data_IF_712091844076
#
_entry.id   IF_712091844076
#
_cell.length_a   1.000
_cell.length_b   1.000
_cell.length_c   1.000
_cell.angle_alpha   90.00
_cell.angle_beta   90.00
_cell.angle_gamma   90.00
#
_symmetry.space_group_name_H-M   'P 1'
#
loop_
_entity.id
_entity.type
_entity.pdbx_description
1 polymer ?
#
# COMPACT_ATOMS: atom_id res chain seq x y z
N UNK A 1 43.09 44.36 34.21
CA UNK A 1 42.60 43.61 32.66
C UNK A 1 40.63 42.61 33.61
N UNK A 2 40.00 42.99 34.88
CA UNK A 2 38.73 42.44 34.77
C UNK A 2 37.77 42.72 34.95
N UNK A 3 37.61 43.77 33.74
CA UNK A 3 36.23 45.02 33.43
C UNK A 3 35.69 43.62 32.18
N UNK A 4 36.54 43.29 31.32
CA UNK A 4 35.98 42.32 29.93
C UNK A 4 35.33 41.61 29.92
N UNK A 5 36.01 40.76 31.09
CA UNK A 5 35.28 39.52 31.07
C UNK A 5 34.19 39.62 32.07
N UNK A 6 33.65 40.35 32.64
CA UNK A 6 32.52 40.79 33.40
C UNK A 6 31.28 41.27 32.41
N UNK A 7 31.99 41.95 31.58
CA UNK A 7 30.88 42.61 30.29
C UNK A 7 30.49 41.32 29.70
N UNK A 8 31.45 40.76 28.85
CA UNK A 8 31.50 39.62 27.87
C UNK A 8 30.34 38.73 28.79
N UNK A 9 30.13 38.24 29.83
CA UNK A 9 29.95 37.45 30.37
C UNK A 9 27.92 37.57 30.80
N UNK A 10 27.98 38.74 31.36
CA UNK A 10 26.72 39.88 31.19
C UNK A 10 25.98 39.44 30.09
N UNK A 11 26.92 39.91 28.99
CA UNK A 11 26.32 40.01 27.53
C UNK A 11 25.86 38.27 27.01
N UNK A 12 27.07 37.74 27.46
CA UNK A 12 26.43 36.20 26.87
C UNK A 12 25.20 35.73 27.79
N UNK A 13 24.96 36.20 29.13
CA UNK A 13 24.12 35.81 30.16
C UNK A 13 22.64 36.26 29.47
N UNK A 14 22.97 37.83 29.59
CA UNK A 14 21.33 38.06 28.90
C UNK A 14 21.09 38.06 27.60
N UNK A 15 21.81 37.73 26.61
CA UNK A 15 21.66 37.03 25.55
C UNK A 15 20.67 35.47 25.40
N UNK A 16 21.62 34.71 26.32
CA UNK A 16 21.01 33.38 27.14
C UNK A 16 19.21 33.61 27.56
N UNK A 17 19.24 34.65 28.31
CA UNK A 17 18.16 34.64 29.25
C UNK A 17 17.41 35.27 28.32
N UNK A 18 17.71 36.00 27.25
CA UNK A 18 16.53 36.32 26.26
C UNK A 18 16.05 35.34 25.32
N UNK A 19 16.88 34.38 25.06
CA UNK A 19 16.21 33.42 24.27
C UNK A 19 15.60 32.21 24.87
N UNK A 20 16.15 32.46 26.23
CA UNK A 20 15.42 30.91 26.96
C UNK A 20 13.60 31.67 27.35
N UNK A 21 13.56 33.81 27.50
CA UNK A 21 12.52 33.98 27.36
C UNK A 21 11.49 33.87 26.45
N UNK A 22 11.81 33.33 25.45
CA UNK A 22 11.38 32.99 23.35
C UNK A 22 11.18 31.80 23.55
N UNK A 23 11.77 31.07 24.50
CA UNK A 23 11.53 29.42 24.51
C UNK A 23 10.21 29.34 25.68
N UNK A 24 9.86 29.86 26.44
CA UNK A 24 9.04 29.82 27.39
C UNK A 24 7.56 29.67 26.79
N UNK A 25 6.75 30.48 26.18
CA UNK A 25 5.86 30.04 25.28
C UNK A 25 5.62 29.10 24.51
N UNK A 26 6.79 28.86 24.06
CA UNK A 26 6.86 27.75 22.86
C UNK A 26 7.10 25.99 24.02
N UNK A 27 7.58 26.30 24.98
CA UNK A 27 7.10 25.05 25.53
C UNK A 27 5.95 25.23 26.44
N UNK A 28 5.19 26.15 26.84
CA UNK A 28 3.62 26.44 27.20
C UNK A 28 2.99 25.71 26.16
N UNK A 29 3.18 25.88 24.60
CA UNK A 29 2.20 25.71 23.48
C UNK A 29 2.09 24.11 23.45
N UNK A 30 3.33 23.88 23.94
CA UNK A 30 4.14 22.44 23.79
C UNK A 30 3.69 21.26 24.45
N UNK A 31 3.51 21.34 26.02
CA UNK A 31 2.71 20.82 26.90
C UNK A 31 1.12 20.87 26.37
N UNK A 32 0.90 21.97 25.92
CA UNK A 32 -0.98 22.39 25.66
C UNK A 32 -1.12 20.89 24.45
N UNK A 33 -0.25 21.00 23.79
CA UNK A 33 -0.61 19.92 22.44
C UNK A 33 -0.39 18.41 22.98
N UNK A 34 0.62 17.79 24.09
CA UNK A 34 0.80 16.77 24.58
C UNK A 34 -0.55 16.83 25.07
N UNK A 35 -0.68 17.62 25.97
CA UNK A 35 -2.63 17.37 27.06
C UNK A 35 -3.17 16.79 26.06
N UNK A 36 -3.77 18.07 24.66
CA UNK A 36 -4.71 17.65 23.95
C UNK A 36 -4.77 16.30 23.50
N UNK A 37 -3.17 15.82 22.52
CA UNK A 37 -3.14 14.55 22.44
C UNK A 37 -3.59 13.48 23.57
N UNK A 38 -3.49 13.84 24.78
CA UNK A 38 -3.53 12.36 25.68
C UNK A 38 -4.90 12.30 25.87
N UNK A 39 -5.46 13.67 25.81
CA UNK A 39 -6.94 13.75 26.23
C UNK A 39 -7.71 12.95 24.75
N UNK A 40 -7.70 13.09 23.65
CA UNK A 40 -8.40 13.03 22.87
C UNK A 40 -7.67 10.92 22.72
N UNK A 41 -6.32 10.33 22.88
CA UNK A 41 -6.26 8.99 23.30
C UNK A 41 -7.00 8.52 23.95
N UNK A 42 -7.21 9.39 25.47
CA UNK A 42 -8.77 8.75 26.48
C UNK A 42 -9.58 8.91 26.41
N UNK A 43 -10.57 9.87 25.99
CA UNK A 43 -11.87 10.25 25.75
C UNK A 43 -12.44 9.80 24.43
N UNK A 44 -11.28 10.06 23.46
CA UNK A 44 -11.81 9.81 22.08
C UNK A 44 -11.33 8.52 21.49
N UNK A 45 -10.13 7.83 21.84
CA UNK A 45 -9.84 6.50 22.12
C UNK A 45 -10.80 5.29 22.41
N UNK A 46 -10.82 6.16 23.90
CA UNK A 46 -12.35 5.07 24.58
C UNK A 46 -13.82 5.28 23.90
N UNK A 47 -14.35 6.20 23.21
CA UNK A 47 -15.26 6.34 22.59
C UNK A 47 -15.53 5.35 21.84
N UNK A 48 -14.20 4.87 20.43
CA UNK A 48 -14.31 4.54 19.27
C UNK A 48 -14.29 3.08 19.79
N UNK A 49 -13.64 2.79 20.61
CA UNK A 49 -13.44 1.80 21.64
C UNK A 49 -14.90 0.71 22.39
N UNK A 50 -15.58 1.92 22.59
CA UNK A 50 -17.54 1.56 22.85
C UNK A 50 -17.92 1.39 21.39
N UNK A 51 -18.05 2.61 20.56
CA UNK A 51 -18.88 2.60 19.12
C UNK A 51 -18.42 0.73 18.87
N UNK A 52 -17.55 0.73 18.69
CA UNK A 52 -17.08 -0.54 17.93
C UNK A 52 -17.10 -1.81 18.51
N UNK A 53 -17.38 -1.88 20.08
CA UNK A 53 -17.99 -3.23 20.28
C UNK A 53 -19.65 -3.37 20.26
N UNK A 54 -20.04 -1.60 20.23
CA UNK A 54 -22.03 -1.75 19.83
C UNK A 54 -21.45 -2.36 18.16
N UNK A 55 -21.11 -2.02 17.62
CA UNK A 55 -21.13 -2.39 15.86
C UNK A 55 -20.66 -3.85 15.63
N UNK A 56 -19.63 -4.20 16.62
CA UNK A 56 -19.92 -5.62 16.23
C UNK A 56 -19.05 -6.10 14.46
N UNK A 57 -18.09 -4.81 14.18
CA UNK A 57 -17.61 -4.98 13.17
C UNK A 57 -16.94 -6.37 12.81
N UNK A 58 -15.96 -6.86 13.18
CA UNK A 58 -15.33 -8.46 13.10
C UNK A 58 -16.61 -9.37 13.04
N UNK A 59 -17.57 -9.64 13.30
CA UNK A 59 -18.90 -10.15 12.95
C UNK A 59 -19.50 -9.87 11.56
N UNK A 60 -19.56 -8.40 11.30
CA UNK A 60 -19.67 -8.07 9.76
C UNK A 60 -18.64 -8.77 8.56
N UNK A 61 -17.59 -8.71 9.23
CA UNK A 61 -16.83 -8.71 8.13
C UNK A 61 -16.57 -10.53 8.16
N UNK A 62 -16.30 -11.17 8.91
CA UNK A 62 -16.80 -12.36 8.83
C UNK A 62 -17.80 -13.47 8.04
N UNK A 63 -19.14 -12.52 8.45
CA UNK A 63 -20.28 -12.74 7.88
C UNK A 63 -19.68 -12.57 6.03
N UNK A 64 -19.55 -11.13 6.03
CA UNK A 64 -19.40 -10.67 4.36
C UNK A 64 -18.37 -11.84 3.92
N UNK A 65 -17.29 -11.91 4.12
CA UNK A 65 -15.65 -12.48 3.49
C UNK A 65 -16.10 -13.77 3.37
N UNK A 66 -16.55 -14.52 4.48
CA UNK A 66 -16.41 -16.16 4.76
C UNK A 66 -15.21 -16.21 5.41
N UNK A 67 -14.48 -16.15 5.69
CA UNK A 67 -13.30 -15.88 6.38
C UNK A 67 -12.65 -15.73 7.41
N UNK A 68 -12.29 -15.75 8.76
CA UNK A 68 -11.85 -15.58 9.59
C UNK A 68 -10.56 -14.64 9.77
N UNK A 69 -10.38 -13.09 9.35
CA UNK A 69 -8.93 -12.92 9.26
C UNK A 69 -8.14 -12.98 10.77
N UNK A 70 -7.25 -12.60 10.57
CA UNK A 70 -6.39 -12.88 11.85
C UNK A 70 -6.11 -11.55 12.29
N UNK A 71 -6.59 -10.70 11.96
CA UNK A 71 -6.61 -9.33 12.42
C UNK A 71 -8.22 -8.78 12.72
N UNK A 72 -8.09 -8.22 13.88
CA UNK A 72 -9.67 -7.95 13.76
C UNK A 72 -9.77 -6.14 13.30
N UNK A 73 -10.88 -6.20 12.84
CA UNK A 73 -10.60 -4.55 12.19
C UNK A 73 -11.12 -4.01 13.36
N UNK A 74 -11.77 -4.10 14.42
CA UNK A 74 -11.55 -3.10 15.08
C UNK A 74 -10.51 -2.63 16.27
N UNK A 75 -9.39 -3.91 16.04
CA UNK A 75 -7.90 -3.17 16.67
C UNK A 75 -7.31 -2.46 15.22
N UNK A 76 -7.68 -2.77 13.68
CA UNK A 76 -6.94 -1.65 13.07
C UNK A 76 -7.45 -0.30 13.18
N UNK A 77 -9.26 -0.04 13.19
CA UNK A 77 -9.38 1.06 13.45
C UNK A 77 -8.79 1.78 14.82
N UNK A 78 -8.78 1.23 15.86
CA UNK A 78 -8.08 2.08 16.72
C UNK A 78 -6.68 2.18 16.50
N UNK A 79 -5.82 1.22 16.24
CA UNK A 79 -4.45 1.56 16.14
C UNK A 79 -4.25 2.93 14.73
N UNK A 80 -5.34 2.92 13.63
CA UNK A 80 -5.06 4.02 12.87
C UNK A 80 -5.46 5.14 13.73
N UNK A 81 -6.21 5.40 14.29
CA UNK A 81 -6.54 6.44 15.38
C UNK A 81 -5.99 6.92 16.51
N UNK A 82 -4.97 5.76 17.26
CA UNK A 82 -3.63 6.08 17.22
C UNK A 82 -2.42 6.58 17.06
N UNK A 83 -2.41 5.98 15.90
CA UNK A 83 -1.13 6.95 15.16
C UNK A 83 -1.50 7.56 14.62
N UNK A 84 -2.79 8.42 14.13
CA UNK A 84 -3.25 9.97 13.87
C UNK A 84 -3.09 10.95 14.79
N UNK A 85 -3.51 10.08 16.19
CA UNK A 85 -2.77 11.38 16.85
C UNK A 85 -1.26 11.71 17.58
N UNK A 86 -0.97 10.48 17.54
CA UNK A 86 0.37 10.82 17.57
C UNK A 86 1.38 11.47 16.84
N UNK A 87 1.06 11.26 15.21
CA UNK A 87 1.55 12.20 14.32
C UNK A 87 1.23 13.54 14.34
N UNK A 88 -0.86 13.66 14.30
CA UNK A 88 -0.88 14.88 14.89
C UNK A 88 -0.52 16.10 15.74
N UNK A 89 0.42 14.78 17.35
CA UNK A 89 0.85 16.02 17.97
C UNK A 89 2.64 16.27 18.06
N UNK A 90 2.84 14.68 16.91
CA UNK A 90 4.38 15.40 16.62
C UNK A 90 4.33 16.40 15.63
N UNK A 91 3.88 16.60 14.82
CA UNK A 91 3.27 17.43 13.59
C UNK A 91 2.77 18.96 14.41
N UNK A 92 2.58 19.03 15.46
CA UNK A 92 2.12 20.04 16.37
C UNK A 92 3.17 20.52 17.26
N UNK A 93 3.66 19.59 17.17
CA UNK A 93 5.49 19.77 18.34
C UNK A 93 6.50 20.30 17.26
N UNK A 94 6.86 19.99 16.02
CA UNK A 94 7.39 20.19 14.73
C UNK A 94 7.13 21.90 14.64
N UNK A 95 5.91 22.02 14.08
CA UNK A 95 5.30 23.34 13.95
C UNK A 95 5.91 24.68 15.20
N UNK A 96 6.20 23.86 16.50
CA UNK A 96 5.96 25.17 17.70
C UNK A 96 7.73 24.99 17.78
N UNK A 97 8.35 24.12 17.47
CA UNK A 97 9.49 24.35 17.82
C UNK A 97 10.68 24.36 16.35
N UNK A 98 10.95 24.04 15.92
CA UNK A 98 11.60 23.92 15.01
C UNK A 98 11.31 24.75 13.99
N UNK A 99 9.68 24.90 13.67
CA UNK A 99 9.41 26.20 12.49
C UNK A 99 9.04 26.21 11.09
N UNK A 100 8.71 26.54 10.21
CA UNK A 100 8.43 26.52 9.08
C UNK A 100 8.97 25.48 8.02
N UNK A 101 10.20 25.80 8.14
CA UNK A 101 11.05 24.91 7.42
C UNK A 101 11.06 23.36 7.72
N UNK A 102 11.16 23.16 8.74
CA UNK A 102 10.96 21.64 8.86
C UNK A 102 9.58 20.94 9.09
N UNK A 103 8.87 22.18 8.71
CA UNK A 103 6.83 21.78 8.41
C UNK A 103 6.96 21.63 6.83
N UNK A 104 7.68 21.85 6.11
CA UNK A 104 7.98 20.93 4.13
C UNK A 104 8.68 19.71 4.59
N UNK A 105 9.25 19.23 5.08
CA UNK A 105 10.13 17.91 5.42
C UNK A 105 8.84 17.16 6.05
N UNK A 106 8.40 17.36 6.98
CA UNK A 106 7.22 16.42 8.10
C UNK A 106 6.30 16.54 6.54
N UNK A 107 5.56 17.19 5.80
CA UNK A 107 4.59 17.23 5.52
C UNK A 107 5.36 16.27 4.16
N UNK A 108 6.21 16.83 3.67
CA UNK A 108 6.77 15.49 2.57
C UNK A 108 6.92 14.06 2.74
N UNK A 109 7.68 14.13 3.77
CA UNK A 109 7.08 12.11 4.96
C UNK A 109 6.32 11.76 4.76
N UNK A 110 5.23 12.39 5.16
CA UNK A 110 3.48 12.25 5.19
C UNK A 110 2.86 11.56 4.27
N UNK A 111 3.26 12.81 3.27
CA UNK A 111 2.59 12.51 2.44
C UNK A 111 3.23 11.17 1.19
N UNK A 112 4.17 11.12 1.55
CA UNK A 112 5.20 9.86 1.14
C UNK A 112 5.07 8.68 1.69
N UNK A 113 4.92 8.59 3.42
CA UNK A 113 4.07 7.43 4.05
C UNK A 113 2.85 7.01 3.26
N UNK A 114 1.87 8.15 3.50
CA UNK A 114 0.23 7.55 3.27
C UNK A 114 0.29 7.06 1.96
N UNK A 115 1.34 7.49 0.93
CA UNK A 115 1.10 6.70 -0.37
C UNK A 115 1.56 5.71 -0.70
N UNK A 116 2.86 5.31 0.35
CA UNK A 116 3.08 3.72 0.50
C UNK A 116 1.92 2.50 1.50
N UNK A 117 1.29 3.21 2.53
CA UNK A 117 0.74 2.95 3.08
C UNK A 117 -0.27 2.28 2.74
N UNK A 118 -1.05 3.29 1.14
CA UNK A 118 -2.25 3.27 0.41
C UNK A 118 -1.99 2.34 -0.74
N UNK A 119 -0.76 1.67 -0.87
CA UNK A 119 -0.42 1.06 -2.20
C UNK A 119 -0.35 -0.77 -1.95
N UNK A 120 -0.04 -0.36 -0.56
CA UNK A 120 0.20 -1.54 0.50
C UNK A 120 -1.34 -2.00 0.82
N UNK A 121 -2.19 -1.18 1.16
CA UNK A 121 -3.39 -1.57 1.41
C UNK A 121 -4.26 -1.91 -0.04
N UNK A 122 -4.17 -1.41 -0.75
CA UNK A 122 -4.72 -1.45 -2.37
C UNK A 122 -4.35 -3.21 -3.01
N UNK A 123 -2.67 -3.02 -2.67
CA UNK A 123 -1.95 -4.62 -3.39
C UNK A 123 -2.60 -5.52 -2.16
N UNK A 124 -3.07 -5.83 -1.08
CA UNK A 124 -3.77 -6.48 -0.06
C UNK A 124 -5.08 -6.61 -0.60
N UNK A 125 -5.73 -5.64 -0.90
CA UNK A 125 -7.22 -5.91 -1.43
C UNK A 125 -7.31 -6.48 -3.31
N UNK A 126 -6.21 -5.82 -3.77
CA UNK A 126 -6.06 -6.73 -5.04
C UNK A 126 -5.78 -8.53 -4.80
N UNK A 127 -5.04 -8.45 -4.10
CA UNK A 127 -4.76 -10.29 -4.25
C UNK A 127 -5.88 -10.61 -3.48
N UNK A 128 -6.52 -10.27 -2.86
CA UNK A 128 -8.20 -10.51 -1.60
C UNK A 128 -8.83 -11.03 -3.22
N UNK A 129 -9.31 -9.80 -4.07
CA UNK A 129 -9.85 -10.33 -5.15
C UNK A 129 -9.74 -11.22 -5.99
N UNK A 130 -8.71 -11.36 -6.31
CA UNK A 130 -7.74 -12.02 -7.03
C UNK A 130 -7.88 -13.51 -6.36
N UNK A 131 -7.57 -14.15 -5.31
CA UNK A 131 -7.53 -15.27 -4.64
C UNK A 131 -9.60 -15.77 -4.58
N UNK A 132 -10.23 -14.87 -4.36
CA UNK A 132 -11.43 -14.86 -4.28
C UNK A 132 -12.08 -15.29 -6.00
N UNK A 133 -11.60 -14.48 -6.67
CA UNK A 133 -11.96 -14.87 -8.11
C UNK A 133 -11.32 -16.21 -8.78
N UNK A 134 -10.45 -16.73 -8.28
CA UNK A 134 -9.67 -18.17 -8.33
C UNK A 134 -10.11 -19.32 -7.72
N UNK A 135 -10.71 -19.25 -6.91
CA UNK A 135 -11.74 -20.17 -5.70
C UNK A 135 -13.22 -20.00 -5.97
N UNK A 136 -13.76 -19.33 -6.31
CA UNK A 136 -15.07 -19.70 -6.78
C UNK A 136 -15.07 -19.30 -8.19
N UNK A 137 -14.68 -19.21 -9.53
CA UNK A 137 -14.98 -19.64 -10.97
C UNK A 137 -14.08 -20.59 -10.65
N UNK A 138 -14.51 -21.93 -11.28
CA UNK A 138 -13.71 -23.30 -11.70
C UNK A 138 -12.46 -23.17 -12.97
N UNK A 139 -11.68 -22.05 -12.41
CA UNK A 139 -10.98 -21.36 -13.00
C UNK A 139 -9.79 -22.48 -13.74
N UNK A 140 -9.67 -23.00 -14.57
CA UNK A 140 -8.62 -23.88 -15.25
C UNK A 140 -7.28 -22.84 -15.53
N UNK A 141 -6.54 -23.93 -14.61
CA UNK A 141 -4.97 -23.81 -14.61
C UNK A 141 -4.73 -22.57 -15.75
N UNK A 142 -4.79 -22.21 -16.80
CA UNK A 142 -4.29 -21.68 -17.91
C UNK A 142 -4.69 -20.32 -17.70
N UNK A 143 -6.07 -20.09 -16.88
CA UNK A 143 -6.51 -18.73 -16.62
C UNK A 143 -6.48 -18.20 -15.42
N UNK A 144 -5.36 -19.02 -14.47
CA UNK A 144 -4.86 -18.37 -13.53
C UNK A 144 -3.46 -17.69 -13.32
N UNK A 145 -2.75 -18.08 -14.71
CA UNK A 145 -1.64 -17.67 -14.36
C UNK A 145 -1.76 -16.31 -15.36
N UNK A 146 -2.91 -16.01 -15.96
CA UNK A 146 -3.10 -14.95 -16.80
C UNK A 146 -3.51 -14.15 -15.73
N UNK A 147 -4.43 -14.15 -14.84
CA UNK A 147 -4.99 -13.23 -13.81
C UNK A 147 -3.61 -12.92 -12.61
N UNK A 148 -2.64 -13.72 -12.57
CA UNK A 148 -1.29 -13.45 -11.65
C UNK A 148 -0.68 -12.32 -12.50
N UNK A 149 -0.89 -13.26 -13.92
CA UNK A 149 0.01 -12.01 -14.22
C UNK A 149 -0.33 -10.14 -14.75
N UNK A 150 -1.80 -10.43 -14.62
CA UNK A 150 -2.00 -9.20 -15.03
C UNK A 150 -2.11 -8.10 -13.27
N UNK A 151 -2.31 -9.55 -12.05
CA UNK A 151 -2.22 -8.70 -11.28
C UNK A 151 -1.01 -7.89 -10.45
N UNK A 152 0.04 -8.84 -11.20
CA UNK A 152 1.47 -8.56 -11.74
C UNK A 152 1.67 -7.30 -12.17
N UNK A 153 0.99 -7.08 -13.07
CA UNK A 153 1.00 -5.83 -13.72
C UNK A 153 0.57 -4.52 -12.87
N UNK A 154 -0.72 -4.86 -12.52
CA UNK A 154 -1.48 -3.96 -11.95
C UNK A 154 -0.53 -3.19 -10.38
N UNK A 155 -0.15 -4.24 -9.59
CA UNK A 155 1.04 -4.06 -8.36
C UNK A 155 1.88 -3.09 -9.03
N UNK A 156 2.29 -3.61 -10.15
CA UNK A 156 3.48 -2.51 -10.94
C UNK A 156 3.27 -1.04 -11.28
N UNK A 157 1.61 -0.57 -11.60
CA UNK A 157 0.99 0.39 -11.72
C UNK A 157 0.73 1.18 -10.56
N UNK A 158 0.54 0.63 -9.58
CA UNK A 158 0.45 1.10 -8.08
C UNK A 158 1.78 1.35 -7.28
N UNK A 159 3.27 0.92 -7.81
CA UNK A 159 4.52 0.48 -7.22
C UNK A 159 5.10 2.34 -7.86
N UNK A 160 4.55 2.26 -9.22
CA UNK A 160 4.69 3.56 -9.88
C UNK A 160 4.28 5.06 -8.90
N UNK A 161 3.06 4.99 -8.84
CA UNK A 161 2.99 5.77 -7.91
C UNK A 161 3.42 6.48 -6.76
N UNK A 162 4.16 5.48 -5.55
CA UNK A 162 4.77 5.38 -4.83
C UNK A 162 6.27 5.87 -5.19
N UNK A 163 6.99 5.50 -6.21
CA UNK A 163 8.38 5.76 -6.57
C UNK A 163 8.69 7.28 -6.54
N UNK A 164 9.39 8.09 -6.07
CA UNK A 164 10.27 9.61 -6.46
C UNK A 164 10.69 9.68 -7.53
N UNK A 165 10.19 8.78 -8.91
CA UNK A 165 10.33 8.85 -10.46
C UNK A 165 9.83 10.57 -10.65
N UNK A 166 10.71 11.21 -11.47
CA UNK A 166 10.16 12.33 -12.45
C UNK A 166 8.70 11.78 -12.93
N UNK A 167 7.93 13.30 -13.28
CA UNK A 167 6.35 13.08 -13.93
C UNK A 167 6.95 12.28 -15.45
N UNK A 168 7.85 12.75 -16.99
CA UNK A 168 7.86 12.46 -17.63
C UNK A 168 8.42 10.55 -17.60
N UNK A 169 9.41 10.04 -16.37
CA UNK A 169 9.37 8.71 -16.09
C UNK A 169 7.97 7.96 -16.03
N UNK A 170 7.55 8.81 -15.32
CA UNK A 170 6.30 8.01 -14.61
C UNK A 170 5.25 7.74 -15.66
N UNK A 171 4.86 8.71 -16.40
CA UNK A 171 4.10 8.78 -17.95
C UNK A 171 4.60 8.00 -18.85
N UNK A 172 5.89 7.62 -19.41
CA UNK A 172 6.76 6.79 -19.92
C UNK A 172 6.16 5.29 -19.59
N UNK A 173 6.11 5.37 -18.03
CA UNK A 173 5.72 4.07 -17.49
C UNK A 173 4.38 3.58 -17.38
N UNK A 174 3.78 4.37 -17.17
CA UNK A 174 2.26 3.98 -17.25
C UNK A 174 1.82 3.90 -19.20
N UNK A 175 2.10 4.69 -19.80
CA UNK A 175 2.05 4.04 -20.95
C UNK A 175 2.43 2.97 -21.20
N UNK A 176 3.61 2.64 -20.93
CA UNK A 176 4.08 1.45 -21.26
C UNK A 176 3.35 -0.10 -20.75
N UNK A 177 2.86 0.41 -19.41
CA UNK A 177 1.93 -0.94 -18.88
C UNK A 177 0.70 -0.78 -19.42
N UNK A 178 0.15 0.30 -19.84
CA UNK A 178 -1.34 0.49 -20.50
C UNK A 178 -0.88 -0.19 -22.13
N UNK A 179 0.00 -0.28 -22.51
CA UNK A 179 0.46 -1.05 -23.50
C UNK A 179 0.82 -2.54 -23.38
N UNK A 180 1.35 -2.79 -22.56
CA UNK A 180 1.68 -4.36 -21.70
C UNK A 180 0.23 -4.72 -21.50
N UNK A 181 -0.46 -4.48 -20.98
CA UNK A 181 -2.05 -4.63 -20.63
C UNK A 181 -2.69 -5.08 -21.26
N UNK A 182 -2.88 -4.12 -22.23
CA UNK A 182 -4.20 -3.95 -23.76
C UNK A 182 -3.31 -5.30 -24.17
N UNK A 183 -2.04 -5.26 -24.82
CA UNK A 183 -1.35 -6.70 -25.59
C UNK A 183 -1.79 -7.42 -24.93
N UNK A 184 -1.59 -7.39 -23.70
CA UNK A 184 -1.43 -8.92 -23.20
C UNK A 184 -3.23 -9.68 -23.33
N UNK A 185 -3.90 -8.48 -22.96
CA UNK A 185 -5.63 -9.02 -22.87
C UNK A 185 -6.24 -9.46 -24.96
N UNK A 186 -5.45 -8.85 -25.26
CA UNK A 186 -5.87 -8.91 -26.92
C UNK A 186 -5.32 -10.20 -27.46
N UNK A 187 -3.76 -10.56 -26.82
CA UNK A 187 -3.38 -12.07 -26.98
C UNK A 187 -4.23 -13.14 -26.25
N UNK A 188 -4.30 -12.89 -24.95
CA UNK A 188 -4.80 -13.29 -24.10
C UNK A 188 -6.52 -13.83 -24.68
N UNK A 189 -7.01 -12.85 -25.00
CA UNK A 189 -8.38 -13.16 -26.00
C UNK A 189 -8.51 -14.47 -26.58
N UNK A 190 -7.55 -13.60 -27.82
CA UNK A 190 -7.19 -14.87 -29.42
C UNK A 190 -6.82 -15.88 -28.82
N UNK A 191 -6.26 -16.33 -27.68
CA UNK A 191 -5.74 -17.78 -27.66
C UNK A 191 -6.52 -18.22 -26.78
N UNK A 192 -7.45 -17.39 -25.85
CA UNK A 192 -8.61 -18.43 -24.84
C UNK A 192 -9.57 -18.59 -26.18
N UNK A 193 -10.26 -18.39 -26.70
CA UNK A 193 -11.40 -18.08 -27.90
C UNK A 193 -11.04 -19.01 -29.34
N UNK A 194 -9.37 -18.83 -29.63
CA UNK A 194 -9.03 -19.74 -30.60
C UNK A 194 -8.44 -20.75 -30.34
N UNK A 195 -7.86 -21.21 -28.68
CA UNK A 195 -7.12 -22.29 -28.30
C UNK A 195 -7.80 -23.50 -29.11
N UNK A 196 -9.22 -24.21 -29.31
CA UNK A 196 -9.88 -25.74 -30.30
C UNK A 196 -9.30 -25.59 -31.13
N UNK A 197 -9.49 -24.03 -32.15
CA UNK A 197 -9.19 -24.17 -33.36
C UNK A 197 -7.05 -24.51 -33.63
N UNK A 198 -6.57 -23.44 -32.90
CA UNK A 198 -5.06 -23.89 -32.99
C UNK A 198 -4.74 -25.36 -32.56
N UNK A 199 -5.44 -26.06 -31.17
CA UNK A 199 -5.09 -27.58 -31.11
C UNK A 199 -5.40 -28.67 -32.38
N UNK A 200 -6.17 -28.26 -33.37
CA UNK A 200 -7.18 -29.23 -34.08
C UNK A 200 -6.38 -28.83 -35.49
N UNK A 201 -5.68 -27.73 -35.64
CA UNK A 201 -4.77 -27.46 -37.18
C UNK A 201 -3.04 -27.55 -36.04
N UNK A 202 -2.79 -27.94 -35.01
CA UNK A 202 -1.36 -28.66 -34.64
C UNK A 202 -1.70 -30.18 -34.88
N UNK A 203 -2.81 -30.56 -34.66
CA UNK A 203 -3.05 -32.03 -34.52
C UNK A 203 -3.26 -33.27 -35.81
N UNK A 204 -3.21 -32.35 -36.72
CA UNK A 204 -2.82 -33.16 -38.40
C UNK A 204 -1.99 -32.38 -39.32
N UNK A 205 -0.99 -33.07 -40.40
CA UNK A 205 -1.36 -34.70 -40.41
C UNK A 205 0.15 -35.13 -39.97
N UNK A 206 0.03 -37.03 -39.40
CA UNK A 206 0.95 -37.79 -39.29
C UNK A 206 1.08 -39.08 -39.09
N UNK A 207 0.43 -39.23 -39.01
CA UNK A 207 -0.17 -41.26 -38.57
C UNK A 207 -1.16 -41.88 -39.08
N UNK A 208 -1.59 -41.27 -40.28
CA UNK A 208 -1.79 -42.59 -41.54
C UNK A 208 -1.27 -43.42 -42.57
N UNK A 209 -0.03 -43.93 -41.73
CA UNK A 209 0.49 -45.21 -42.78
C UNK A 209 1.01 -46.12 -42.19
N UNK A 210 0.11 -47.26 -41.78
CA UNK A 210 0.76 -48.62 -41.99
C UNK A 210 -0.06 -49.39 -41.13
N UNK A 211 -1.38 -49.79 -41.67
CA UNK A 211 -1.62 -50.48 -41.33
C UNK A 211 -2.40 -51.62 -42.46
N UNK A 212 -1.48 -52.11 -43.02
CA UNK A 212 -1.56 -53.29 -44.18
C UNK A 212 -0.59 -54.18 -44.16
N UNK A 213 -0.71 -55.23 -43.38
CA UNK A 213 -0.19 -56.70 -43.50
C UNK A 213 -0.18 -56.79 -44.99
N UNK A 214 0.85 -57.54 -45.63
CA UNK A 214 0.61 -58.38 -46.15
C UNK A 214 0.91 -60.06 -45.36
N UNK A 215 -0.48 -60.75 -45.23
CA UNK A 215 -0.11 -61.89 -45.27
C UNK A 215 0.88 -62.56 -45.39
N UNK A 216 1.67 -63.93 -44.61
CA UNK A 216 2.72 -64.74 -45.49
C UNK A 216 1.71 -65.41 -46.27
N UNK A 217 1.62 -65.34 -47.49
CA UNK A 217 1.59 -66.99 -48.24
C UNK A 217 3.26 -67.60 -47.84
N UNK A 218 3.30 -68.54 -47.48
CA UNK A 218 4.39 -69.54 -47.36
C UNK A 218 4.46 -70.40 -46.39
N UNK A 219 3.66 -71.76 -46.20
CA UNK A 219 4.43 -72.57 -46.23
C UNK A 219 3.49 -73.79 -45.94
N UNK A 220 4.16 -75.15 -46.92
CA UNK A 220 3.51 -76.41 -47.24
C UNK A 220 2.67 -77.40 -45.90
#
# INVERSE_FOLDING_TARGET
MNGLGEETLREFTSKLLLDFLTLIPKLILGIIVVIIAFLALKFVGGAIKKLLSIVNLDGFVERSLGVKLPISFNSVILWIFYAGVLLASLYGLIHIFLGPEYLSLANSALIYGARVISVIVLALILFTAFSALIEKIRIESRLKGFLLFIAMLLITTMLIDVTALSEPVKEALYMGLAIGIGSSLVIFSIWFFFSEYLERLVERPGRRRRSESPERQNAS
#
